data_IF_543039706865
#
_entry.id   IF_543039706865
#
_cell.length_a   1.000
_cell.length_b   1.000
_cell.length_c   1.000
_cell.angle_alpha   90.00
_cell.angle_beta   90.00
_cell.angle_gamma   90.00
#
_symmetry.space_group_name_H-M   'P 1'
#
loop_
_entity.id
_entity.type
_entity.pdbx_description
1 polymer ?
#
# COMPACT_ATOMS: atom_id res chain seq x y z
N UNK A 1 30.30 -14.74 -3.74
CA UNK A 1 29.46 -15.96 -4.29
C UNK A 1 28.08 -16.47 -3.50
N UNK A 2 27.76 -16.47 -2.76
CA UNK A 2 26.76 -17.32 -1.93
C UNK A 2 25.25 -16.55 -2.57
N UNK A 3 25.51 -15.03 -2.88
CA UNK A 3 24.25 -14.18 -2.90
C UNK A 3 23.69 -14.68 -4.90
N UNK A 4 23.78 -15.32 -5.57
CA UNK A 4 23.04 -16.07 -6.90
C UNK A 4 22.37 -17.31 -6.38
N UNK A 5 22.51 -17.81 -4.73
CA UNK A 5 22.00 -19.27 -4.80
C UNK A 5 20.48 -19.28 -4.07
N UNK A 6 19.78 -20.14 -4.46
CA UNK A 6 18.66 -19.96 -3.40
C UNK A 6 18.83 -20.26 -2.36
N UNK A 7 17.50 -19.55 -1.17
CA UNK A 7 17.13 -19.55 -0.05
C UNK A 7 17.54 -21.12 0.89
N UNK A 8 16.79 -21.93 -0.05
CA UNK A 8 16.39 -23.26 0.55
C UNK A 8 18.29 -24.07 0.20
N UNK A 9 18.90 -23.80 -0.72
CA UNK A 9 20.53 -24.26 -1.10
C UNK A 9 21.14 -23.36 0.27
N UNK A 10 21.28 -22.07 0.38
CA UNK A 10 22.18 -21.47 1.75
C UNK A 10 21.31 -22.00 2.46
N UNK A 11 20.36 -22.54 3.00
CA UNK A 11 19.77 -22.86 4.62
C UNK A 11 20.28 -24.31 4.88
N UNK A 12 20.19 -25.31 3.59
CA UNK A 12 20.71 -26.34 3.44
C UNK A 12 22.52 -26.50 4.13
N UNK A 13 23.47 -25.26 3.12
CA UNK A 13 24.89 -25.59 3.81
C UNK A 13 24.87 -25.07 4.27
N UNK A 14 24.45 -24.21 5.24
CA UNK A 14 24.52 -23.51 6.54
C UNK A 14 24.47 -24.67 7.67
N UNK A 15 23.02 -25.37 7.84
CA UNK A 15 23.03 -26.24 8.19
C UNK A 15 24.00 -27.53 8.29
N UNK A 16 24.34 -27.98 7.14
CA UNK A 16 25.44 -29.03 6.86
C UNK A 16 26.39 -28.36 7.29
N UNK A 17 26.93 -27.33 7.49
CA UNK A 17 28.21 -26.85 7.93
C UNK A 17 28.44 -26.82 9.31
N UNK A 18 27.17 -26.39 10.03
CA UNK A 18 27.10 -26.09 11.77
C UNK A 18 27.08 -27.76 11.80
N UNK A 19 26.23 -28.42 11.10
CA UNK A 19 26.40 -30.01 11.97
C UNK A 19 27.30 -30.77 11.55
N UNK A 20 28.12 -30.20 10.70
CA UNK A 20 29.31 -30.80 10.15
C UNK A 20 30.63 -30.68 11.72
N UNK A 21 30.50 -29.85 11.89
CA UNK A 21 31.16 -29.14 12.68
C UNK A 21 31.03 -29.50 14.30
N UNK A 22 29.81 -29.50 14.66
CA UNK A 22 29.24 -29.66 16.07
C UNK A 22 29.69 -31.64 16.17
N UNK A 23 29.12 -32.66 14.53
CA UNK A 23 29.43 -34.09 14.95
C UNK A 23 31.15 -34.61 15.00
N UNK A 24 31.63 -33.52 13.93
CA UNK A 24 33.12 -33.98 14.07
C UNK A 24 34.06 -33.32 15.32
N UNK A 25 33.24 -32.56 16.01
CA UNK A 25 33.55 -32.05 17.93
C UNK A 25 33.55 -33.23 18.86
N UNK A 26 32.05 -33.58 18.15
CA UNK A 26 31.74 -34.64 19.47
C UNK A 26 32.25 -35.87 19.18
N UNK A 27 32.52 -36.35 18.01
CA UNK A 27 33.35 -37.64 17.57
C UNK A 27 35.25 -36.90 17.96
N UNK A 28 35.29 -36.11 18.12
CA UNK A 28 36.88 -35.96 18.42
C UNK A 28 36.85 -35.84 20.04
N UNK A 29 35.63 -35.59 20.57
CA UNK A 29 35.73 -35.77 22.27
C UNK A 29 35.51 -36.74 22.77
N UNK A 30 35.06 -38.01 22.12
CA UNK A 30 34.02 -39.24 21.79
C UNK A 30 35.96 -40.14 21.91
N UNK A 31 36.58 -40.02 20.89
CA UNK A 31 37.63 -40.55 20.67
C UNK A 31 38.50 -39.95 21.74
N UNK A 32 38.59 -38.73 22.06
CA UNK A 32 39.97 -38.24 23.22
C UNK A 32 39.55 -39.16 24.50
N UNK A 33 38.04 -39.21 24.68
CA UNK A 33 37.53 -39.59 26.02
C UNK A 33 38.17 -41.07 26.01
N UNK A 34 37.57 -42.07 25.18
CA UNK A 34 38.37 -43.23 25.02
C UNK A 34 39.73 -43.64 24.91
N UNK A 35 40.28 -42.75 24.44
CA UNK A 35 41.97 -42.87 24.37
C UNK A 35 41.98 -42.89 26.05
N UNK A 36 41.58 -41.37 27.13
CA UNK A 36 41.75 -41.56 28.29
C UNK A 36 41.57 -42.63 29.03
N UNK A 37 40.22 -42.92 29.19
CA UNK A 37 39.21 -43.98 29.57
C UNK A 37 39.89 -45.38 29.81
N UNK A 38 40.36 -45.87 28.45
CA UNK A 38 40.89 -47.38 28.29
C UNK A 38 42.46 -47.40 28.06
N UNK A 39 43.17 -46.57 27.49
CA UNK A 39 44.71 -46.85 27.14
C UNK A 39 45.63 -46.20 28.60
N UNK A 40 45.25 -44.97 29.13
CA UNK A 40 45.97 -44.05 29.97
C UNK A 40 46.22 -45.48 31.36
N UNK A 41 45.00 -45.77 32.13
CA UNK A 41 45.86 -46.88 32.85
C UNK A 41 46.18 -48.26 32.74
N UNK A 42 46.03 -48.58 31.44
CA UNK A 42 47.05 -49.95 30.98
C UNK A 42 48.41 -49.51 30.87
N UNK A 43 48.53 -48.26 30.36
CA UNK A 43 49.56 -47.57 30.59
C UNK A 43 50.05 -46.96 31.47
N UNK A 44 50.06 -46.49 32.76
CA UNK A 44 50.56 -46.74 33.66
C UNK A 44 50.77 -48.13 34.35
N UNK A 45 50.46 -48.91 34.37
CA UNK A 45 50.60 -50.62 34.63
C UNK A 45 51.89 -51.38 34.28
N UNK A 46 51.74 -51.14 32.55
CA UNK A 46 53.26 -51.26 32.03
C UNK A 46 54.04 -50.64 32.30
N UNK A 47 54.46 -49.74 33.29
CA UNK A 47 55.82 -48.81 33.62
C UNK A 47 56.47 -48.71 35.09
N UNK A 48 55.89 -49.79 35.63
CA UNK A 48 56.77 -50.49 36.87
C UNK A 48 57.99 -51.30 36.70
N UNK A 49 58.94 -50.96 36.84
CA UNK A 49 59.83 -51.69 37.01
C UNK A 49 60.24 -52.81 37.96
N UNK A 50 60.03 -53.96 38.13
CA UNK A 50 60.25 -55.03 38.23
C UNK A 50 61.67 -55.40 38.88
N UNK A 51 62.17 -55.33 39.79
CA UNK A 51 63.93 -55.72 39.63
C UNK A 51 64.06 -56.04 41.09
N UNK A 52 64.63 -57.13 42.13
CA UNK A 52 65.59 -57.57 40.96
C UNK A 52 65.10 -59.49 41.39
N UNK A 53 65.91 -60.53 40.78
CA UNK A 53 66.67 -61.70 40.37
C UNK A 53 67.11 -61.80 41.95
N UNK A 54 67.11 -62.91 42.95
CA UNK A 54 67.73 -64.33 42.36
C UNK A 54 66.24 -65.96 42.42
N UNK A 55 66.78 -67.28 41.95
CA UNK A 55 68.43 -67.89 41.73
C UNK A 55 68.01 -68.28 40.44
N UNK A 56 68.11 -70.39 40.50
CA UNK A 56 67.87 -71.24 39.18
C UNK A 56 67.20 -72.39 39.96
N UNK A 57 66.22 -72.78 39.67
CA UNK A 57 66.25 -74.60 39.51
C UNK A 57 64.67 -74.76 38.38
N UNK A 58 64.62 -75.09 37.69
CA UNK A 58 64.41 -76.45 36.73
C UNK A 58 63.06 -77.05 37.06
N UNK A 59 61.76 -77.01 36.19
CA UNK A 59 61.31 -77.83 35.66
C UNK A 59 59.60 -77.86 36.88
N UNK A 60 58.25 -77.72 36.08
CA UNK A 60 57.91 -77.91 35.27
C UNK A 60 57.05 -76.87 34.94
N UNK A 61 56.54 -76.72 33.34
CA UNK A 61 55.40 -75.73 32.61
C UNK A 61 54.15 -76.40 33.00
N UNK A 62 53.47 -75.43 33.19
CA UNK A 62 51.76 -75.47 33.03
C UNK A 62 51.36 -74.41 33.48
N UNK A 63 49.93 -74.24 32.10
CA UNK A 63 49.54 -73.25 31.19
C UNK A 63 48.87 -72.30 32.08
N UNK A 64 49.06 -71.09 32.97
CA UNK A 64 48.65 -69.53 33.07
C UNK A 64 49.61 -68.62 33.09
N UNK A 65 50.25 -68.06 32.15
CA UNK A 65 51.36 -67.18 31.83
C UNK A 65 49.93 -65.94 31.45
N UNK A 66 50.52 -65.12 32.20
CA UNK A 66 49.27 -63.65 32.04
C UNK A 66 49.90 -62.97 30.89
N UNK A 67 48.95 -62.45 29.86
CA UNK A 67 49.03 -61.77 28.78
C UNK A 67 50.29 -60.99 28.43
N UNK A 68 51.61 -60.95 28.26
CA UNK A 68 52.39 -60.31 28.47
C UNK A 68 51.72 -58.80 27.76
N UNK A 69 52.23 -57.50 28.48
CA UNK A 69 51.78 -55.97 28.56
C UNK A 69 51.84 -55.83 26.39
N UNK A 70 52.40 -56.12 26.27
CA UNK A 70 52.88 -55.93 24.55
C UNK A 70 51.31 -56.28 23.88
N UNK A 71 50.63 -57.82 24.29
CA UNK A 71 49.51 -58.10 23.74
C UNK A 71 48.66 -57.27 24.17
N UNK A 72 48.11 -56.69 25.13
CA UNK A 72 47.11 -56.07 25.69
C UNK A 72 46.76 -54.79 24.80
N UNK A 73 48.59 -54.26 24.59
CA UNK A 73 48.45 -53.00 24.19
C UNK A 73 47.99 -53.28 22.28
N UNK A 74 48.51 -54.28 21.60
CA UNK A 74 47.88 -54.37 20.31
C UNK A 74 46.28 -54.83 20.34
N UNK A 75 45.93 -55.37 21.08
CA UNK A 75 44.40 -55.68 21.20
C UNK A 75 43.91 -54.40 21.53
N UNK A 76 44.14 -53.22 22.53
CA UNK A 76 43.64 -51.71 22.42
C UNK A 76 43.99 -51.02 21.67
N UNK A 77 45.07 -51.34 20.73
CA UNK A 77 45.23 -50.67 19.61
C UNK A 77 44.27 -50.60 18.13
N UNK A 78 44.01 -51.91 18.56
CA UNK A 78 42.45 -52.96 17.37
C UNK A 78 41.84 -52.59 18.11
N UNK A 79 41.59 -52.20 18.77
CA UNK A 79 39.98 -51.71 19.50
C UNK A 79 39.88 -50.13 19.59
N UNK A 80 40.95 -49.20 19.76
CA UNK A 80 40.76 -48.01 19.42
C UNK A 80 40.42 -47.37 17.98
N UNK A 81 41.18 -48.40 17.23
CA UNK A 81 41.42 -48.00 15.43
C UNK A 81 39.41 -48.28 15.25
N UNK A 82 39.28 -49.91 15.64
CA UNK A 82 37.61 -49.91 15.49
C UNK A 82 36.96 -49.10 16.02
N UNK A 83 36.79 -48.59 16.78
CA UNK A 83 36.46 -47.85 17.46
C UNK A 83 36.03 -45.95 16.75
N UNK A 84 37.39 -45.91 16.39
CA UNK A 84 37.18 -44.63 15.96
C UNK A 84 36.37 -44.95 14.36
N UNK A 85 36.55 -45.33 13.64
CA UNK A 85 36.01 -45.96 12.40
C UNK A 85 34.74 -46.26 12.77
N UNK A 86 34.30 -46.97 13.52
CA UNK A 86 32.66 -47.12 14.02
C UNK A 86 32.02 -45.63 13.99
N UNK A 87 32.95 -44.58 14.84
CA UNK A 87 32.46 -42.94 15.35
C UNK A 87 32.56 -42.17 14.13
N UNK A 88 33.49 -42.53 13.30
CA UNK A 88 33.28 -41.68 11.97
C UNK A 88 32.03 -42.43 10.97
N UNK A 89 32.24 -43.35 11.18
CA UNK A 89 31.03 -43.79 10.26
C UNK A 89 29.42 -43.23 10.87
N UNK A 90 29.26 -43.54 11.94
CA UNK A 90 28.17 -42.89 12.50
C UNK A 90 28.34 -41.37 12.36
N UNK A 91 29.12 -40.50 12.60
CA UNK A 91 29.13 -38.91 12.19
C UNK A 91 28.83 -38.90 10.90
N UNK A 92 29.54 -39.75 9.93
CA UNK A 92 28.67 -39.72 8.40
C UNK A 92 27.25 -39.93 7.93
N UNK A 93 27.07 -40.95 8.88
CA UNK A 93 25.44 -41.20 8.52
C UNK A 93 24.93 -40.52 8.89
N UNK A 94 25.08 -39.64 10.36
CA UNK A 94 24.16 -38.47 10.63
C UNK A 94 23.86 -37.37 9.51
N UNK A 95 25.45 -37.06 9.58
CA UNK A 95 25.43 -36.21 8.62
C UNK A 95 24.46 -36.26 7.64
N UNK A 96 25.07 -37.55 7.30
CA UNK A 96 24.14 -37.47 5.64
C UNK A 96 21.85 -37.14 5.77
N UNK A 97 21.77 -37.96 6.67
CA UNK A 97 20.37 -37.93 7.41
C UNK A 97 20.09 -36.55 7.71
N UNK A 98 20.73 -36.12 8.63
CA UNK A 98 20.62 -34.40 8.66
C UNK A 98 20.24 -33.19 7.64
N UNK A 99 21.21 -33.80 6.71
CA UNK A 99 21.30 -33.12 5.03
C UNK A 99 19.73 -32.71 4.54
N UNK A 100 19.67 -34.46 4.24
CA UNK A 100 18.06 -34.80 3.90
C UNK A 100 17.08 -34.24 4.16
N UNK A 101 17.14 -34.89 5.65
CA UNK A 101 15.98 -34.25 6.42
C UNK A 101 15.37 -32.63 5.88
N UNK A 102 16.52 -31.45 6.42
CA UNK A 102 17.10 -29.96 6.58
C UNK A 102 16.46 -29.29 4.74
N UNK A 103 17.39 -30.51 3.75
CA UNK A 103 16.65 -30.34 2.47
C UNK A 103 15.06 -30.46 1.96
N UNK A 104 14.39 -31.17 2.53
CA UNK A 104 13.14 -31.42 2.89
C UNK A 104 12.40 -30.69 3.73
N UNK A 105 12.59 -30.52 4.80
CA UNK A 105 11.89 -29.30 5.86
C UNK A 105 11.80 -28.22 4.79
N UNK A 106 13.37 -27.07 4.85
CA UNK A 106 13.51 -26.34 4.09
C UNK A 106 12.66 -26.01 2.58
N UNK A 107 12.44 -26.89 2.00
CA UNK A 107 11.39 -27.49 0.89
C UNK A 107 10.03 -26.75 1.18
N UNK A 108 9.92 -27.33 2.10
CA UNK A 108 8.36 -27.17 2.31
C UNK A 108 8.34 -26.33 2.73
N UNK A 109 8.80 -25.81 3.71
CA UNK A 109 8.97 -24.33 4.80
C UNK A 109 8.89 -22.98 3.63
N UNK A 110 9.56 -23.01 2.72
CA UNK A 110 9.38 -22.10 1.61
C UNK A 110 8.66 -22.00 0.39
N UNK A 111 8.08 -23.49 0.36
CA UNK A 111 7.01 -23.07 -0.97
C UNK A 111 5.75 -22.34 -0.82
N UNK A 112 5.70 -21.51 0.31
CA UNK A 112 4.07 -20.46 0.22
C UNK A 112 5.39 -19.59 -0.34
N UNK A 113 6.18 -19.32 0.29
CA UNK A 113 7.09 -18.14 -0.77
C UNK A 113 7.19 -17.75 -1.64
N UNK A 114 7.38 -19.17 -2.10
CA UNK A 114 7.83 -19.08 -4.00
C UNK A 114 6.72 -19.02 -4.53
N UNK A 115 5.34 -19.54 -3.92
CA UNK A 115 3.96 -19.35 -4.75
C UNK A 115 3.56 -17.72 -4.78
N UNK A 116 3.72 -17.38 -3.24
CA UNK A 116 3.52 -15.57 -2.98
C UNK A 116 4.63 -14.86 -4.24
N UNK A 117 5.89 -15.20 -4.43
CA UNK A 117 6.39 -14.48 -5.46
C UNK A 117 5.89 -14.59 -6.69
N UNK A 118 5.52 -15.93 -7.22
CA UNK A 118 5.31 -16.13 -8.68
C UNK A 118 3.63 -15.63 -9.03
N UNK A 119 3.01 -16.03 -7.65
CA UNK A 119 1.52 -14.98 -7.94
C UNK A 119 1.49 -13.36 -8.19
N UNK A 120 2.50 -13.02 -7.73
CA UNK A 120 2.83 -11.31 -7.72
C UNK A 120 4.20 -11.23 -9.32
N UNK A 121 4.20 -12.08 -9.63
CA UNK A 121 5.10 -12.10 -10.80
C UNK A 121 3.78 -12.15 -12.15
N UNK A 122 3.05 -12.82 -11.66
CA UNK A 122 1.85 -12.88 -12.82
C UNK A 122 1.08 -11.95 -12.68
N UNK A 123 0.81 -10.91 -11.45
CA UNK A 123 -0.12 -9.92 -11.43
C UNK A 123 0.07 -8.66 -12.94
N UNK A 124 -1.07 -8.31 -12.93
CA UNK A 124 -0.84 -7.04 -14.00
C UNK A 124 -2.08 -6.52 -13.96
N UNK A 125 -1.94 -5.18 -14.82
CA UNK A 125 -3.41 -4.43 -14.58
C UNK A 125 -4.81 -4.81 -14.96
N UNK A 126 -4.58 -5.97 -16.03
CA UNK A 126 -5.88 -7.20 -15.66
C UNK A 126 -6.03 -7.80 -14.64
N UNK A 127 -6.02 -7.88 -13.99
CA UNK A 127 -5.99 -8.87 -13.00
C UNK A 127 -5.94 -8.52 -11.50
N UNK A 128 -5.60 -7.06 -11.35
CA UNK A 128 -5.35 -6.58 -10.52
C UNK A 128 -6.42 -6.54 -8.86
N UNK A 129 -7.85 -7.16 -9.21
CA UNK A 129 -8.64 -7.56 -8.16
C UNK A 129 -8.58 -9.09 -7.87
N UNK A 130 -6.88 -10.02 -7.97
CA UNK A 130 -6.92 -11.23 -7.44
C UNK A 130 -6.54 -11.28 -6.54
N UNK A 131 -7.39 -12.06 -5.49
CA UNK A 131 -6.73 -12.18 -3.95
C UNK A 131 -5.41 -13.36 -3.99
N UNK A 132 -4.37 -13.05 -3.46
CA UNK A 132 -3.40 -14.23 -3.39
C UNK A 132 -4.37 -14.88 -2.14
N UNK A 133 -4.00 -16.45 -2.41
CA UNK A 133 -4.16 -17.19 -1.42
C UNK A 133 -3.66 -17.07 0.01
N UNK A 134 -4.32 -16.61 1.24
CA UNK A 134 -3.53 -16.68 2.42
C UNK A 134 -2.93 -18.14 3.11
N UNK A 135 -1.73 -18.56 3.87
CA UNK A 135 -1.79 -20.02 4.09
C UNK A 135 -2.18 -20.09 5.31
N UNK A 136 -2.94 -21.04 5.50
CA UNK A 136 -3.39 -21.04 7.08
C UNK A 136 -2.42 -20.93 8.06
N UNK A 137 -0.91 -21.34 7.76
CA UNK A 137 -0.06 -20.63 8.98
C UNK A 137 -0.54 -19.15 9.56
N UNK A 138 -0.15 -19.35 11.23
CA UNK A 138 -0.37 -17.47 11.39
C UNK A 138 1.39 -16.96 11.61
N UNK A 139 2.26 -16.98 10.65
CA UNK A 139 3.52 -17.20 10.53
C UNK A 139 3.59 -15.38 9.73
N UNK A 140 4.65 -15.00 9.62
CA UNK A 140 5.32 -14.12 9.09
C UNK A 140 4.93 -14.16 7.32
N UNK A 141 4.65 -14.94 6.95
CA UNK A 141 4.49 -15.65 5.74
C UNK A 141 2.97 -15.20 5.16
N UNK A 142 2.17 -15.73 6.53
CA UNK A 142 0.52 -15.07 6.25
C UNK A 142 0.67 -14.11 6.03
N UNK A 143 0.96 -13.27 7.25
CA UNK A 143 1.19 -11.90 7.42
C UNK A 143 1.51 -10.75 6.13
N UNK A 144 2.19 -11.51 5.46
CA UNK A 144 2.89 -10.30 4.29
C UNK A 144 2.24 -10.68 3.11
N UNK A 145 1.42 -11.82 3.04
CA UNK A 145 0.38 -12.01 2.04
C UNK A 145 -0.71 -11.72 2.18
N UNK A 146 -1.21 -11.14 3.62
CA UNK A 146 -2.51 -10.24 4.32
C UNK A 146 -1.43 -8.58 3.34
N UNK A 147 -0.51 -8.43 4.03
CA UNK A 147 0.04 -7.16 3.24
C UNK A 147 -0.53 -6.45 1.86
N UNK A 148 0.32 -7.87 1.00
CA UNK A 148 0.05 -8.07 -0.79
C UNK A 148 -1.22 -7.80 -0.72
N UNK A 149 -2.12 -8.52 -0.81
CA UNK A 149 -3.52 -8.37 -0.56
C UNK A 149 -4.20 -6.73 -0.20
N UNK A 150 -3.82 -6.81 0.98
CA UNK A 150 -4.36 -5.11 0.98
C UNK A 150 -3.46 -3.80 0.02
N UNK A 151 -2.50 -4.54 -0.40
CA UNK A 151 -1.73 -3.53 -1.55
C UNK A 151 -2.46 -3.34 -2.97
N UNK A 152 -2.85 -4.72 -3.04
CA UNK A 152 -3.32 -5.42 -4.25
C UNK A 152 -5.14 -4.27 -4.58
N UNK A 153 -5.51 -4.60 -3.37
CA UNK A 153 -7.05 -4.00 -2.84
C UNK A 153 -6.78 -2.39 -3.20
N UNK A 154 -5.87 -1.54 -2.72
CA UNK A 154 -5.64 -0.13 -2.69
C UNK A 154 -5.41 0.27 -4.34
N UNK A 155 -4.29 -0.50 -4.79
CA UNK A 155 -4.21 -0.40 -6.13
C UNK A 155 -5.09 -0.41 -7.63
N UNK A 156 -6.02 -1.58 -7.22
CA UNK A 156 -7.05 -2.30 -7.84
C UNK A 156 -8.12 -0.91 -7.64
N UNK A 157 -8.64 -0.31 -6.39
CA UNK A 157 -9.62 1.13 -6.23
C UNK A 157 -8.80 2.01 -6.90
N UNK A 158 -7.73 2.35 -6.65
CA UNK A 158 -7.12 3.66 -7.23
C UNK A 158 -7.30 3.34 -9.09
N UNK A 159 -6.91 2.49 -9.30
CA UNK A 159 -6.57 2.21 -10.79
C UNK A 159 -8.28 1.79 -11.49
N UNK A 160 -9.18 1.62 -10.69
CA UNK A 160 -10.86 1.67 -11.43
C UNK A 160 -11.14 2.98 -11.00
N UNK A 161 -10.99 4.14 -10.08
CA UNK A 161 -11.21 5.55 -10.22
C UNK A 161 -10.24 6.03 -11.32
N UNK A 162 -9.55 5.62 -11.33
CA UNK A 162 -8.76 6.82 -12.57
C UNK A 162 -8.98 6.36 -14.19
N UNK A 163 -9.48 5.03 -14.01
CA UNK A 163 -10.03 4.77 -15.35
C UNK A 163 -11.81 5.20 -15.56
N UNK A 164 -12.79 5.30 -14.44
CA UNK A 164 -13.80 5.54 -14.41
C UNK A 164 -13.63 7.35 -14.45
N UNK A 165 -12.61 8.20 -13.88
CA UNK A 165 -12.04 9.36 -14.39
C UNK A 165 -12.25 9.59 -15.54
N UNK A 166 -11.07 8.71 -16.60
CA UNK A 166 -10.68 9.17 -17.65
C UNK A 166 -11.95 9.10 -18.40
N UNK A 167 -13.19 8.07 -18.21
CA UNK A 167 -13.83 7.66 -19.06
C UNK A 167 -14.64 8.76 -19.21
N UNK A 168 -14.88 9.25 -17.48
CA UNK A 168 -16.16 10.62 -17.17
C UNK A 168 -15.35 11.60 -18.44
N UNK A 169 -14.14 11.67 -18.21
CA UNK A 169 -13.48 13.25 -18.63
C UNK A 169 -13.84 13.03 -20.50
N UNK A 170 -13.74 12.18 -21.10
CA UNK A 170 -14.18 11.84 -22.37
C UNK A 170 -15.64 11.83 -22.85
N UNK A 171 -16.34 11.07 -21.48
CA UNK A 171 -17.71 11.73 -22.28
C UNK A 171 -18.41 13.26 -22.03
N UNK A 172 -17.98 13.89 -20.78
CA UNK A 172 -17.93 15.27 -20.93
C UNK A 172 -17.74 16.33 -21.79
N UNK A 173 -16.55 15.61 -22.09
CA UNK A 173 -15.66 16.36 -23.79
C UNK A 173 -16.39 16.19 -24.81
N UNK A 174 -16.57 15.03 -25.18
CA UNK A 174 -17.44 14.43 -26.36
C UNK A 174 -18.39 15.01 -26.52
N UNK A 175 -19.55 15.44 -25.40
CA UNK A 175 -21.17 16.04 -25.33
C UNK A 175 -21.03 17.43 -26.08
N UNK A 176 -20.43 18.35 -25.17
CA UNK A 176 -20.29 19.32 -26.07
C UNK A 176 -19.55 19.45 -27.32
N UNK A 177 -19.15 19.46 -27.84
CA UNK A 177 -18.30 19.00 -29.50
C UNK A 177 -19.21 18.19 -30.04
N UNK A 178 -19.72 17.54 -29.43
CA UNK A 178 -20.97 16.97 -30.63
C UNK A 178 -21.65 17.57 -30.66
N UNK A 179 -22.77 18.33 -29.69
CA UNK A 179 -23.46 19.64 -30.09
C UNK A 179 -23.03 20.55 -30.67
N UNK A 180 -21.62 21.17 -30.72
CA UNK A 180 -20.85 22.28 -31.59
C UNK A 180 -21.12 21.93 -33.13
N UNK A 181 -20.63 20.26 -33.22
CA UNK A 181 -20.91 20.10 -34.79
C UNK A 181 -22.07 20.17 -35.16
N UNK A 182 -22.78 19.54 -34.39
CA UNK A 182 -24.45 19.34 -35.12
C UNK A 182 -24.60 20.85 -35.16
N UNK A 183 -24.50 22.07 -34.33
CA UNK A 183 -24.69 23.10 -35.06
C UNK A 183 -24.11 23.62 -36.11
N UNK A 184 -22.88 23.69 -35.76
CA UNK A 184 -22.28 24.45 -37.27
C UNK A 184 -22.96 23.30 -38.78
N UNK A 185 -23.18 22.14 -38.53
CA UNK A 185 -23.86 21.49 -39.35
C UNK A 185 -25.20 21.69 -39.77
N UNK A 186 -25.28 22.57 -39.23
CA UNK A 186 -27.14 22.72 -39.20
C UNK A 186 -26.56 24.18 -40.05
N UNK A 187 -25.84 24.70 -39.82
CA UNK A 187 -25.24 26.98 -40.44
C UNK A 187 -24.95 26.31 -41.64
N UNK A 188 -24.30 24.94 -41.90
CA UNK A 188 -23.68 24.92 -43.31
C UNK A 188 -24.67 24.55 -43.95
N UNK A 189 -25.94 23.73 -43.38
CA UNK A 189 -27.43 23.45 -44.41
C UNK A 189 -28.23 24.30 -44.75
N UNK A 190 -28.70 25.45 -44.04
CA UNK A 190 -29.59 26.24 -44.01
C UNK A 190 -29.02 27.95 -44.59
N UNK A 191 -28.00 27.50 -45.16
CA UNK A 191 -26.98 28.85 -45.77
C UNK A 191 -27.53 29.65 -46.65
N UNK A 192 -28.85 29.27 -47.53
CA UNK A 192 -29.23 30.27 -48.07
C UNK A 192 -30.74 30.81 -47.47
N UNK A 193 -30.93 30.26 -46.30
CA UNK A 193 -32.43 30.10 -45.88
C UNK A 193 -32.53 30.78 -44.54
N UNK A 194 -31.71 30.50 -43.46
CA UNK A 194 -31.33 31.00 -42.27
C UNK A 194 -31.41 32.34 -41.80
N UNK A 195 -32.04 32.85 -41.00
CA UNK A 195 -32.39 33.90 -40.89
C UNK A 195 -30.80 34.95 -40.10
N UNK A 196 -30.57 36.11 -39.99
CA UNK A 196 -29.71 35.95 -38.91
C UNK A 196 -30.04 36.73 -37.20
N UNK A 197 -31.15 36.10 -37.13
CA UNK A 197 -31.53 35.82 -36.09
C UNK A 197 -30.96 34.30 -35.53
N UNK A 198 -31.16 33.45 -36.70
CA UNK A 198 -30.99 32.32 -36.15
C UNK A 198 -29.50 31.77 -36.26
N UNK A 199 -28.74 32.71 -36.82
CA UNK A 199 -27.03 32.76 -36.94
C UNK A 199 -26.50 33.34 -35.84
N UNK A 200 -27.63 34.33 -35.39
CA UNK A 200 -27.24 34.75 -34.10
C UNK A 200 -27.01 33.53 -32.62
N UNK A 201 -28.43 33.13 -32.61
CA UNK A 201 -28.45 31.73 -32.00
C UNK A 201 -27.54 31.02 -31.67
N UNK A 202 -27.67 29.97 -32.67
CA UNK A 202 -26.56 28.81 -32.88
C UNK A 202 -25.56 29.72 -32.46
N UNK A 203 -24.39 30.59 -33.03
CA UNK A 203 -23.35 31.19 -32.71
C UNK A 203 -23.13 30.82 -30.65
N UNK A 204 -24.18 31.88 -30.04
CA UNK A 204 -24.26 31.67 -29.34
C UNK A 204 -24.47 30.55 -28.18
N UNK A 205 -24.92 29.30 -28.69
CA UNK A 205 -25.31 27.87 -28.46
C UNK A 205 -23.45 27.63 -28.63
N UNK A 206 -23.01 27.86 -29.61
CA UNK A 206 -21.46 27.54 -29.94
C UNK A 206 -20.59 27.89 -28.76
N UNK A 207 -20.65 28.94 -28.43
CA UNK A 207 -20.12 30.09 -27.54
C UNK A 207 -20.52 29.22 -25.95
N UNK A 208 -21.31 29.31 -25.87
CA UNK A 208 -21.36 29.05 -24.55
C UNK A 208 -21.23 27.41 -23.96
N UNK A 209 -21.08 26.66 -24.82
CA UNK A 209 -20.28 25.41 -24.99
C UNK A 209 -18.18 25.09 -25.36
N UNK A 210 -18.50 26.41 -25.62
CA UNK A 210 -16.80 26.42 -25.66
C UNK A 210 -16.46 26.93 -24.13
N UNK A 211 -17.14 27.99 -23.67
CA UNK A 211 -16.97 28.40 -22.45
C UNK A 211 -17.01 26.94 -21.54
N UNK A 212 -18.18 26.58 -21.49
CA UNK A 212 -18.21 25.08 -20.48
C UNK A 212 -17.07 24.48 -21.15
N UNK A 213 -16.49 23.84 -22.39
CA UNK A 213 -15.24 23.04 -22.38
C UNK A 213 -14.36 23.36 -21.63
N UNK A 214 -13.45 25.24 -22.04
CA UNK A 214 -13.27 25.88 -21.28
C UNK A 214 -12.88 25.90 -19.81
N UNK A 215 -14.38 25.98 -19.17
CA UNK A 215 -14.36 25.81 -17.13
C UNK A 215 -13.89 23.88 -17.32
N UNK A 216 -14.23 22.99 -17.77
CA UNK A 216 -13.77 21.60 -18.10
C UNK A 216 -12.54 21.14 -17.84
N UNK A 217 -11.81 21.97 -18.75
CA UNK A 217 -10.76 21.52 -18.92
C UNK A 217 -9.74 22.41 -18.07
N UNK A 218 -10.23 23.67 -17.40
CA UNK A 218 -9.06 24.25 -16.37
C UNK A 218 -10.07 23.43 -14.54
N UNK A 219 -11.21 22.83 -15.00
CA UNK A 219 -11.29 21.93 -13.52
C UNK A 219 -10.66 20.74 -13.51
N UNK A 220 -9.98 20.33 -14.76
CA UNK A 220 -9.22 18.79 -14.68
C UNK A 220 -7.66 18.66 -14.66
N UNK A 221 -7.17 20.47 -15.12
CA UNK A 221 -5.66 20.86 -14.50
C UNK A 221 -5.81 21.14 -13.15
N UNK A 222 -6.98 21.59 -12.68
CA UNK A 222 -7.33 21.42 -10.96
C UNK A 222 -6.69 20.60 -9.77
N UNK A 223 -7.23 19.09 -10.66
CA UNK A 223 -7.09 18.43 -9.47
C UNK A 223 -5.50 17.14 -9.98
N UNK A 224 -4.81 18.31 -10.88
CA UNK A 224 -3.01 17.14 -11.36
C UNK A 224 -2.33 18.21 -10.55
N UNK A 225 -2.85 19.55 -10.11
CA UNK A 225 -2.19 20.65 -9.25
C UNK A 225 -1.10 19.79 -8.57
N UNK A 226 -0.14 19.70 -8.23
CA UNK A 226 1.31 19.20 -7.13
C UNK A 226 0.82 20.39 -5.95
N UNK A 227 1.66 20.38 -5.07
CA UNK A 227 1.78 20.55 -4.43
C UNK A 227 2.56 22.07 -4.24
N UNK A 228 2.00 23.31 -4.83
CA UNK A 228 2.65 24.66 -4.71
C UNK A 228 2.66 25.06 -3.20
N UNK A 229 3.86 24.41 -2.50
CA UNK A 229 3.96 25.15 -1.85
C UNK A 229 4.28 26.62 -1.61
N UNK A 230 4.61 27.16 -2.43
CA UNK A 230 5.35 28.59 -2.39
C UNK A 230 4.87 29.86 -2.30
N UNK A 231 3.57 29.49 -2.42
CA UNK A 231 2.84 31.16 -2.06
C UNK A 231 1.75 30.85 -0.56
N UNK A 232 2.61 30.72 0.65
CA UNK A 232 1.72 30.36 1.61
C UNK A 232 1.66 32.19 2.52
N UNK A 233 0.29 32.85 2.24
CA UNK A 233 0.15 34.30 2.84
C UNK A 233 -0.84 34.14 4.00
N UNK A 234 -0.50 35.12 4.81
CA UNK A 234 -1.64 35.61 5.94
C UNK A 234 -2.46 36.10 5.54
N UNK A 235 -3.82 35.95 5.57
CA UNK A 235 -5.06 36.87 5.09
C UNK A 235 -6.11 36.26 5.95
N UNK A 236 -6.95 37.53 6.01
CA UNK A 236 -8.26 37.48 6.17
C UNK A 236 -9.33 36.34 5.56
N UNK A 237 -9.91 35.42 5.78
CA UNK A 237 -10.96 34.62 5.41
C UNK A 237 -12.18 35.30 5.14
N UNK A 238 -12.69 36.28 5.83
CA UNK A 238 -13.79 37.59 5.78
C UNK A 238 -13.66 37.62 4.36
N UNK A 239 -12.82 38.25 4.17
CA UNK A 239 -12.26 38.92 2.68
C UNK A 239 -12.03 38.26 1.52
N UNK A 240 -11.71 36.66 1.62
CA UNK A 240 -11.52 36.06 0.61
C UNK A 240 -13.19 35.65 0.19
N UNK A 241 -14.43 35.39 1.27
CA UNK A 241 -15.49 35.23 1.24
C UNK A 241 -16.39 36.13 0.10
N UNK A 242 -16.14 37.43 0.79
CA UNK A 242 -16.49 38.83 0.36
C UNK A 242 -15.77 39.09 -1.08
N UNK A 243 -15.26 38.39 -1.68
CA UNK A 243 -14.03 38.62 -3.01
C UNK A 243 -15.19 37.44 -3.61
N UNK A 244 -15.09 36.12 -3.33
CA UNK A 244 -15.78 35.06 -3.81
C UNK A 244 -17.76 35.11 -4.17
N UNK A 245 -18.23 35.69 -2.98
CA UNK A 245 -19.34 36.45 -3.00
C UNK A 245 -19.73 37.83 -4.28
N UNK A 246 -18.73 38.41 -4.29
CA UNK A 246 -18.73 39.48 -5.26
C UNK A 246 -19.05 38.81 -6.77
N UNK A 247 -18.26 38.19 -6.81
CA UNK A 247 -18.04 37.35 -8.22
C UNK A 247 -19.31 36.87 -8.54
N UNK A 248 -19.94 36.57 -8.20
CA UNK A 248 -21.29 35.44 -8.04
C UNK A 248 -22.24 36.38 -7.47
N UNK A 249 -22.47 37.81 -7.39
CA UNK A 249 -23.24 39.14 -7.10
C UNK A 249 -24.62 38.68 -8.30
N UNK A 250 -24.51 38.62 -9.47
CA UNK A 250 -25.70 38.74 -10.51
C UNK A 250 -26.44 37.72 -10.28
N UNK A 251 -25.76 36.12 -10.20
CA UNK A 251 -26.82 35.02 -9.71
C UNK A 251 -27.70 34.50 -8.38
N UNK A 252 -26.91 35.29 -7.04
CA UNK A 252 -26.98 35.87 -5.73
C UNK A 252 -28.52 36.75 -5.72
N UNK A 253 -28.10 37.92 -6.75
CA UNK A 253 -29.27 38.83 -6.78
C UNK A 253 -30.89 38.11 -7.77
N UNK A 254 -30.24 37.54 -9.19
CA UNK A 254 -31.04 36.67 -9.57
C UNK A 254 -32.33 35.78 -9.30
N UNK A 255 -31.49 34.92 -7.86
CA UNK A 255 -32.27 34.34 -7.16
C UNK A 255 -32.69 34.98 -5.78
N UNK A 256 -33.10 36.39 -5.80
CA UNK A 256 -32.64 36.95 -4.06
C UNK A 256 -32.32 36.33 -3.08
N UNK A 257 -31.22 35.33 -3.22
CA UNK A 257 -30.79 35.25 -2.07
C UNK A 257 -29.71 36.30 -0.95
N UNK A 258 -30.39 35.78 -0.13
CA UNK A 258 -29.61 36.56 1.24
C UNK A 258 -28.71 36.06 1.89
N UNK A 259 -27.58 36.78 1.76
CA UNK A 259 -26.35 36.04 2.18
C UNK A 259 -25.59 36.94 3.67
N UNK A 260 -25.23 36.33 4.58
CA UNK A 260 -24.84 36.79 5.64
C UNK A 260 -23.09 36.07 6.01
N UNK A 261 -22.28 36.72 6.12
CA UNK A 261 -20.59 36.42 6.52
C UNK A 261 -20.85 36.99 8.25
N UNK A 262 -20.44 35.67 9.13
CA UNK A 262 -20.30 36.31 10.46
C UNK A 262 -18.85 35.62 11.27
N UNK A 263 -18.31 36.42 11.91
CA UNK A 263 -17.06 36.19 12.50
C UNK A 263 -15.83 36.59 11.50
N UNK A 264 -14.71 36.40 12.57
CA UNK A 264 -13.47 37.25 11.53
C UNK A 264 -12.31 36.29 12.11
N UNK A 265 -11.71 35.59 11.18
CA UNK A 265 -10.51 34.60 11.33
C UNK A 265 -9.08 35.02 10.38
N UNK A 266 -7.97 35.47 10.51
CA UNK A 266 -6.77 34.96 9.60
C UNK A 266 -6.57 33.50 9.56
N UNK A 267 -5.99 33.00 8.31
CA UNK A 267 -5.30 31.96 8.34
C UNK A 267 -4.15 32.10 7.23
N UNK A 268 -2.90 31.30 7.63
CA UNK A 268 -2.09 31.00 6.75
C UNK A 268 -2.13 30.16 5.81
N UNK A 269 -1.91 30.51 4.30
CA UNK A 269 -2.45 29.66 3.71
C UNK A 269 -1.88 29.32 2.19
N UNK A 270 -2.40 28.62 0.96
CA UNK A 270 -2.12 29.05 -0.15
C UNK A 270 -3.30 29.98 -0.66
N UNK A 271 -3.72 31.39 -0.56
CA UNK A 271 -4.79 31.94 -0.78
C UNK A 271 -5.45 31.73 -1.96
N UNK A 272 -5.08 31.93 -3.41
CA UNK A 272 -5.93 30.82 -4.53
C UNK A 272 -6.20 29.92 -4.48
N UNK A 273 -5.70 28.82 -3.61
CA UNK A 273 -6.15 27.59 -3.61
C UNK A 273 -7.34 26.89 -2.46
N UNK A 274 -7.16 28.03 -1.65
CA UNK A 274 -8.10 28.07 -0.75
C UNK A 274 -9.29 29.38 -1.25
N UNK A 275 -9.61 29.83 -2.00
CA UNK A 275 -10.25 30.62 -2.62
C UNK A 275 -11.35 29.70 -3.81
N UNK A 276 -10.40 29.05 -4.34
CA UNK A 276 -11.04 27.43 -5.38
C UNK A 276 -11.50 26.85 -4.62
N UNK A 277 -11.23 26.13 -3.54
CA UNK A 277 -11.84 25.54 -2.84
C UNK A 277 -13.73 25.71 -2.61
N UNK A 278 -13.42 26.59 -1.24
CA UNK A 278 -14.30 27.72 -1.04
C UNK A 278 -15.66 28.42 -1.80
N UNK A 279 -15.10 28.89 -2.76
CA UNK A 279 -15.12 29.00 -4.56
C UNK A 279 -16.64 28.18 -5.17
N UNK A 280 -16.48 26.78 -4.92
CA UNK A 280 -16.72 25.70 -5.61
C UNK A 280 -17.60 25.72 -4.58
N UNK A 281 -17.52 25.26 -2.72
CA UNK A 281 -18.65 25.08 -2.02
C UNK A 281 -20.21 26.38 -2.31
N UNK A 282 -19.75 27.74 -2.35
CA UNK A 282 -20.21 28.69 -2.59
C UNK A 282 -20.97 28.71 -4.03
N UNK A 283 -20.80 28.61 -4.79
CA UNK A 283 -20.88 28.20 -6.02
C UNK A 283 -22.10 26.99 -6.05
N UNK A 284 -21.94 26.25 -5.31
CA UNK A 284 -23.01 25.26 -5.17
C UNK A 284 -24.60 25.43 -4.26
N UNK A 285 -23.62 26.62 -2.98
CA UNK A 285 -25.01 26.63 -2.40
C UNK A 285 -25.72 27.90 -3.09
N UNK A 286 -25.18 28.65 -3.87
CA UNK A 286 -25.67 29.13 -4.57
C UNK A 286 -26.59 28.66 -6.06
N UNK A 287 -26.50 28.11 -6.86
CA UNK A 287 -26.72 26.88 -7.94
C UNK A 287 -27.76 26.11 -7.14
N UNK A 288 -27.88 25.11 -6.32
CA UNK A 288 -29.25 24.36 -5.54
C UNK A 288 -30.01 24.81 -4.72
N UNK A 289 -29.39 26.80 -4.06
CA UNK A 289 -30.55 27.14 -3.45
C UNK A 289 -31.53 27.50 -4.15
N UNK A 290 -32.77 27.51 -3.56
CA UNK A 290 -34.23 27.82 -4.19
C UNK A 290 -33.88 29.65 -3.90
N UNK A 291 -35.25 30.16 -4.56
CA UNK A 291 -35.39 31.51 -5.18
C UNK A 291 -35.92 31.93 -3.80
N UNK A 292 -35.25 33.25 -3.11
CA UNK A 292 -35.72 33.55 -1.62
C UNK A 292 -35.03 32.96 -0.44
N UNK A 293 -34.05 31.72 -0.69
CA UNK A 293 -33.16 31.22 0.16
C UNK A 293 -32.23 32.36 0.78
N UNK A 294 -31.02 31.62 1.85
CA UNK A 294 -30.00 32.01 2.30
C UNK A 294 -29.12 31.11 2.36
N UNK A 295 -27.60 32.06 2.19
CA UNK A 295 -26.29 31.64 2.45
C UNK A 295 -25.93 31.82 3.76
N UNK A 296 -25.26 31.37 4.69
CA UNK A 296 -25.00 32.03 6.23
C UNK A 296 -23.46 31.08 6.73
N UNK A 297 -22.49 32.08 6.38
CA UNK A 297 -20.98 31.94 6.47
C UNK A 297 -20.76 31.85 7.86
N UNK A 298 -20.31 31.48 8.31
CA UNK A 298 -19.74 31.42 9.78
C UNK A 298 -18.62 31.05 9.71
N UNK A 299 -17.47 32.26 10.39
CA UNK A 299 -15.33 32.28 10.53
C UNK A 299 -15.56 31.84 11.67
N UNK A 300 -15.00 30.82 12.37
CA UNK A 300 -14.50 30.93 13.80
C UNK A 300 -12.81 29.95 13.92
N UNK A 301 -12.35 30.33 15.17
CA UNK A 301 -11.02 29.05 15.29
C UNK A 301 -11.42 27.73 15.14
N UNK A 302 -12.66 27.43 15.34
CA UNK A 302 -12.90 25.98 15.41
C UNK A 302 -13.05 25.49 13.97
N UNK A 303 -13.18 26.70 13.17
CA UNK A 303 -13.70 26.46 11.68
C UNK A 303 -14.48 27.16 11.22
N UNK A 304 -14.67 26.76 9.68
CA UNK A 304 -15.87 27.86 9.11
C UNK A 304 -16.67 26.94 8.43
N UNK A 305 -18.03 27.05 8.92
CA UNK A 305 -19.02 26.59 8.17
C UNK A 305 -19.87 27.57 7.06
N UNK A 306 -20.39 26.97 6.02
CA UNK A 306 -21.06 27.71 5.11
C UNK A 306 -22.61 26.42 5.25
N UNK A 307 -23.14 27.64 5.46
CA UNK A 307 -24.89 26.88 5.23
C UNK A 307 -25.43 27.33 4.07
N UNK A 308 -26.64 26.34 3.68
CA UNK A 308 -27.34 26.64 2.61
C UNK A 308 -29.20 26.61 3.05
N UNK A 309 -30.04 27.54 2.76
CA UNK A 309 -31.10 26.54 2.66
C UNK A 309 -32.12 25.63 1.71
N UNK A 310 -31.47 25.13 0.66
CA UNK A 310 -31.67 24.50 -0.94
C UNK A 310 -32.12 23.04 -0.47
N UNK A 311 -32.07 22.81 -1.56
CA UNK A 311 -33.21 21.15 -1.67
C UNK A 311 -32.16 20.03 -0.96
N UNK A 312 -31.08 20.57 -0.32
CA UNK A 312 -30.60 19.54 0.13
C UNK A 312 -29.90 18.36 -0.49
N UNK A 313 -29.29 17.33 0.09
CA UNK A 313 -28.82 16.11 -0.68
C UNK A 313 -29.23 15.04 -0.06
N UNK A 314 -29.92 13.88 -0.40
CA UNK A 314 -29.86 12.40 0.05
C UNK A 314 -29.25 11.84 0.63
N UNK A 315 -29.30 11.48 1.94
CA UNK A 315 -28.26 10.19 2.88
C UNK A 315 -27.78 9.15 2.34
N UNK A 316 -28.26 8.69 1.14
CA UNK A 316 -27.68 7.51 0.64
C UNK A 316 -27.11 7.97 -0.42
N UNK A 317 -26.71 9.39 -1.01
CA UNK A 317 -26.11 10.26 -2.24
C UNK A 317 -25.16 11.42 -1.41
N UNK A 318 -24.90 10.99 0.13
CA UNK A 318 -24.19 11.67 0.78
C UNK A 318 -22.39 11.36 0.72
N UNK A 319 -21.84 10.43 0.93
CA UNK A 319 -20.91 9.27 0.51
C UNK A 319 -20.09 9.80 -0.36
N UNK A 320 -20.82 9.77 -1.54
CA UNK A 320 -20.35 10.00 -2.69
C UNK A 320 -19.85 11.22 -3.64
N UNK A 321 -20.76 12.37 -3.02
CA UNK A 321 -20.75 13.81 -3.32
C UNK A 321 -19.23 14.43 -3.55
N UNK A 322 -18.09 13.63 -3.05
CA UNK A 322 -17.11 13.97 -3.32
C UNK A 322 -15.71 13.07 -4.25
N UNK A 323 -16.28 12.26 -4.97
CA UNK A 323 -16.37 11.26 -6.14
C UNK A 323 -16.66 12.25 -7.81
N UNK A 324 -15.20 12.54 -8.59
CA UNK A 324 -15.31 12.92 -9.19
C UNK A 324 -16.36 12.84 -10.59
N UNK A 325 -16.79 14.30 -10.90
CA UNK A 325 -18.36 13.75 -12.00
C UNK A 325 -19.04 13.33 -11.21
N UNK A 326 -19.57 13.08 -10.44
CA UNK A 326 -20.75 12.40 -9.45
C UNK A 326 -21.93 13.32 -9.63
N UNK A 327 -22.87 13.75 -9.64
CA UNK A 327 -24.13 14.32 -9.73
C UNK A 327 -25.32 13.96 -8.96
N UNK A 328 -25.63 14.62 -7.92
CA UNK A 328 -27.35 13.84 -7.29
C UNK A 328 -27.91 13.52 -8.63
N UNK A 329 -28.12 14.64 -9.52
CA UNK A 329 -29.65 14.80 -10.94
C UNK A 329 -28.25 14.85 -11.59
N UNK A 330 -28.28 14.19 -12.52
CA UNK A 330 -27.09 14.18 -13.55
C UNK A 330 -28.34 15.06 -14.81
N UNK A 331 -29.68 14.96 -14.74
CA UNK A 331 -30.28 15.62 -15.71
C UNK A 331 -30.04 17.49 -15.24
N UNK A 332 -30.63 17.72 -14.18
CA UNK A 332 -30.68 18.95 -13.63
C UNK A 332 -28.73 19.12 -13.68
N UNK A 333 -28.03 18.95 -12.98
CA UNK A 333 -26.78 19.23 -13.33
C UNK A 333 -26.13 19.63 -14.78
N UNK A 334 -26.09 18.89 -15.85
CA UNK A 334 -26.08 19.59 -16.99
C UNK A 334 -26.96 20.91 -17.78
N UNK A 335 -28.02 20.87 -16.90
CA UNK A 335 -28.88 21.93 -17.75
C UNK A 335 -28.46 23.00 -16.31
N UNK A 336 -28.08 23.01 -15.80
CA UNK A 336 -27.29 23.98 -14.82
C UNK A 336 -25.37 24.48 -15.24
N UNK A 337 -25.23 23.66 -15.93
CA UNK A 337 -23.96 23.91 -16.69
C UNK A 337 -22.68 23.08 -15.78
N UNK A 338 -23.39 22.14 -14.77
CA UNK A 338 -22.53 21.14 -13.65
C UNK A 338 -21.34 19.76 -14.41
N UNK A 339 -20.17 20.19 -14.01
CA UNK A 339 -19.44 18.96 -14.65
C UNK A 339 -19.45 18.01 -13.34
N UNK A 340 -19.75 17.97 -11.76
CA UNK A 340 -19.78 17.63 -11.28
C UNK A 340 -17.95 17.25 -10.85
N UNK A 341 -17.13 18.65 -11.10
CA UNK A 341 -16.06 18.18 -10.87
C UNK A 341 -15.70 18.97 -8.99
N UNK A 342 -16.46 19.57 -9.27
CA UNK A 342 -16.26 20.72 -7.84
C UNK A 342 -15.98 20.19 -6.69
N UNK A 343 -16.61 19.60 -6.27
CA UNK A 343 -16.47 19.18 -4.87
C UNK A 343 -15.52 18.38 -4.78
N UNK A 344 -14.91 17.38 -6.02
CA UNK A 344 -14.11 16.68 -5.69
C UNK A 344 -12.57 17.50 -6.01
N UNK A 345 -12.62 18.41 -6.47
CA UNK A 345 -11.69 19.86 -6.53
C UNK A 345 -11.45 20.40 -5.34
N UNK A 346 -12.42 20.56 -4.55
CA UNK A 346 -12.41 20.98 -3.03
C UNK A 346 -11.66 19.81 -2.18
N UNK A 347 -11.71 18.57 -2.26
CA UNK A 347 -11.80 17.78 -1.72
C UNK A 347 -9.97 16.87 -1.44
N UNK A 348 -9.81 17.27 -2.88
CA UNK A 348 -8.54 17.16 -3.73
C UNK A 348 -7.61 18.56 -2.57
N UNK A 349 -7.80 19.14 -2.74
CA UNK A 349 -7.37 20.48 -2.14
C UNK A 349 -7.29 20.86 -0.67
N UNK A 350 -8.27 20.12 0.03
CA UNK A 350 -8.36 20.06 1.82
C UNK A 350 -7.36 18.58 1.54
N UNK A 351 -7.36 17.91 1.38
CA UNK A 351 -6.77 16.86 1.69
C UNK A 351 -5.23 16.84 1.35
N UNK A 352 -4.97 17.50 0.45
CA UNK A 352 -3.51 17.68 0.26
C UNK A 352 -2.46 18.37 0.71
N UNK A 353 -3.82 19.51 2.04
CA UNK A 353 -3.37 20.35 2.65
C UNK A 353 -3.30 19.89 4.36
N UNK A 354 -3.78 18.83 4.41
CA UNK A 354 -4.19 18.35 5.98
C UNK A 354 -5.71 18.94 6.21
N UNK A 355 -6.37 19.60 5.97
CA UNK A 355 -7.57 20.62 5.79
C UNK A 355 -8.92 19.34 5.62
N UNK A 356 -9.56 19.97 6.76
CA UNK A 356 -10.64 18.55 6.95
C UNK A 356 -12.24 19.25 6.57
N UNK A 357 -12.54 18.41 5.91
CA UNK A 357 -14.18 18.87 5.57
C UNK A 357 -15.42 17.99 5.71
N UNK A 358 -16.29 18.01 6.36
CA UNK A 358 -16.98 17.46 6.98
C UNK A 358 -18.63 17.98 6.01
N UNK A 359 -19.81 17.26 5.73
CA UNK A 359 -21.13 17.82 5.28
C UNK A 359 -22.30 17.09 6.30
N UNK A 360 -22.65 18.01 6.43
CA UNK A 360 -24.48 17.52 7.16
C UNK A 360 -25.41 18.09 5.96
N UNK A 361 -26.12 17.35 5.64
CA UNK A 361 -27.47 17.70 4.93
C UNK A 361 -28.48 17.06 4.91
N UNK A 362 -29.78 17.61 4.44
CA UNK A 362 -31.36 16.90 5.07
C UNK A 362 -32.13 17.89 3.46
N UNK A 363 -32.45 16.74 2.75
CA UNK A 363 -33.25 17.15 1.96
C UNK A 363 -34.89 18.12 1.91
N UNK A 364 -34.86 19.05 0.90
CA UNK A 364 -35.49 20.29 1.46
C UNK A 364 -35.28 21.03 2.54
N UNK A 365 -34.20 21.26 3.67
CA UNK A 365 -33.85 22.17 4.41
C UNK A 365 -32.42 22.77 4.40
N UNK A 366 -31.53 21.85 3.51
CA UNK A 366 -30.36 22.61 3.04
C UNK A 366 -29.06 21.49 2.94
N UNK A 367 -28.09 22.27 2.64
CA UNK A 367 -26.91 21.75 3.10
C UNK A 367 -26.01 22.89 4.42
N UNK A 368 -24.96 22.25 4.89
CA UNK A 368 -24.14 22.84 5.80
C UNK A 368 -22.59 21.69 5.36
N UNK A 369 -21.61 22.84 5.24
CA UNK A 369 -20.49 22.35 4.82
C UNK A 369 -19.05 22.93 6.22
N UNK A 370 -18.62 22.00 6.65
CA UNK A 370 -18.07 22.22 7.84
C UNK A 370 -15.94 22.01 7.74
N UNK A 371 -15.36 23.17 7.65
CA UNK A 371 -14.32 23.11 7.27
C UNK A 371 -13.42 23.09 8.45
N UNK A 372 -12.18 22.18 8.90
CA UNK A 372 -11.83 22.54 10.10
C UNK A 372 -9.84 22.22 9.70
N UNK A 373 -9.36 22.17 10.33
CA UNK A 373 -7.72 22.09 10.45
C UNK A 373 -7.34 23.18 9.40
N UNK A 374 -7.69 24.40 9.51
CA UNK A 374 -7.09 25.54 8.65
C UNK A 374 -5.56 26.34 9.46
#
# INVERSE_FOLDING_TARGET
MLSKISLRLRLTILTYSILVVACACLTTVSVFNAGNMFLKPIKALSVQPTVPKPIISDTETDENVPPTTAYIYDMLQESKKGFTLQSILVMVAITGIGTILTWFVAGKALKPVTTLSKTVEDIDVNNLSTQIPVPYSKDEVARLTYSFNNMLTKISMAFESQKRFAQNAAHELKTPLSAMLTNIEVMEIDEDSASIEEYKENLLIVKQNVERMTALVTDLLALNVEKNHMDISRFSIRDLFVSILNDNDNDIKKKNISVNINGEREINGNRFMLERAFSNIVQNAIRYNHNNGSIIIYCSESGITISDTGIGIPSDKLPHIFEPFYCVDASRSRALGGSGLGLAITKEIFDKNGIKIDVVSTENKGTIFTVTNL
#
